data_IF_837817591067
#
_entry.id   IF_837817591067
#
_cell.length_a   1.000
_cell.length_b   1.000
_cell.length_c   1.000
_cell.angle_alpha   90.00
_cell.angle_beta   90.00
_cell.angle_gamma   90.00
#
_symmetry.space_group_name_H-M   'P 1'
#
loop_
_entity.id
_entity.type
_entity.pdbx_description
1 polymer ?
#
# COMPACT_ATOMS: atom_id res chain seq x y z
N UNK A 1 -7.74 19.52 -21.39
CA UNK A 1 -6.58 18.68 -21.64
C UNK A 1 -5.45 19.41 -22.31
N UNK A 2 -4.23 19.72 -21.46
CA UNK A 2 -3.38 20.18 -21.79
C UNK A 2 -2.21 19.50 -23.34
N UNK A 3 -1.70 19.81 -23.79
CA UNK A 3 -0.89 19.23 -24.97
C UNK A 3 0.08 18.17 -25.00
N UNK A 4 0.43 18.02 -23.18
CA UNK A 4 1.39 17.47 -22.89
C UNK A 4 0.74 15.85 -22.60
N UNK A 5 -0.52 15.79 -21.18
CA UNK A 5 -1.45 14.95 -20.88
C UNK A 5 -2.17 14.27 -22.42
N UNK A 6 -2.81 15.00 -23.60
CA UNK A 6 -2.93 14.69 -24.87
C UNK A 6 -1.87 13.45 -25.73
N UNK A 7 -0.78 13.80 -25.57
CA UNK A 7 0.25 12.71 -25.83
C UNK A 7 0.25 11.58 -24.86
N UNK A 8 0.45 11.70 -23.70
CA UNK A 8 0.65 10.78 -22.45
C UNK A 8 -0.51 10.06 -22.77
N UNK A 9 -1.85 9.98 -22.64
CA UNK A 9 -3.30 9.72 -23.07
C UNK A 9 -2.87 9.18 -24.29
N UNK A 10 -2.65 9.34 -25.50
CA UNK A 10 -2.37 8.79 -26.97
C UNK A 10 -1.21 7.65 -26.70
N UNK A 11 0.03 7.52 -25.64
CA UNK A 11 0.40 6.73 -25.72
C UNK A 11 0.46 5.77 -24.85
N UNK A 12 -0.78 5.73 -24.01
CA UNK A 12 -1.27 4.60 -22.70
C UNK A 12 -2.21 3.98 -23.57
N UNK A 13 -3.18 4.68 -24.80
CA UNK A 13 -4.00 4.06 -25.70
C UNK A 13 -3.09 3.02 -26.63
N UNK A 14 -1.95 3.36 -27.57
CA UNK A 14 -1.28 2.91 -27.76
C UNK A 14 -0.78 1.13 -27.69
N UNK A 15 -0.19 1.66 -26.06
CA UNK A 15 0.31 0.36 -25.90
C UNK A 15 -1.16 -0.36 -25.18
N UNK A 16 -1.62 0.26 -24.79
CA UNK A 16 -2.74 -1.30 -23.85
C UNK A 16 -3.52 -1.95 -25.27
N UNK A 17 -3.67 -1.65 -26.23
CA UNK A 17 -4.38 -1.72 -27.75
C UNK A 17 -2.69 -2.82 -28.12
N UNK A 18 -1.69 -2.69 -28.16
CA UNK A 18 -0.56 -3.18 -28.69
C UNK A 18 -0.12 -4.66 -28.36
N UNK A 19 -0.15 -4.17 -26.63
CA UNK A 19 0.51 -4.89 -26.05
C UNK A 19 0.05 -5.76 -24.75
N UNK A 20 -1.25 -5.33 -24.70
CA UNK A 20 -2.23 -5.95 -23.41
C UNK A 20 -3.79 -6.39 -24.51
N UNK A 21 -3.72 -5.86 -25.51
CA UNK A 21 -4.96 -6.15 -26.22
C UNK A 21 -6.03 -5.66 -25.22
N UNK A 22 -6.29 -4.42 -24.68
CA UNK A 22 -7.20 -3.83 -23.90
C UNK A 22 -7.72 -2.78 -25.02
N UNK A 23 -8.67 -2.49 -25.01
CA UNK A 23 -9.04 -1.30 -26.12
C UNK A 23 -10.39 -0.30 -25.06
N UNK A 24 -10.99 0.90 -25.69
CA UNK A 24 -11.58 2.11 -24.97
C UNK A 24 -13.16 1.33 -25.62
N UNK A 25 -14.22 1.66 -24.45
CA UNK A 25 -15.62 0.95 -24.71
C UNK A 25 -16.34 2.47 -25.87
N UNK A 26 -17.51 2.09 -25.64
CA UNK A 26 -17.74 2.68 -26.26
C UNK A 26 -17.94 4.41 -26.91
N UNK A 27 -17.77 4.42 -25.39
CA UNK A 27 -17.24 6.15 -25.50
C UNK A 27 -16.27 6.28 -25.70
N UNK A 28 -15.37 5.83 -25.93
CA UNK A 28 -13.69 5.92 -26.11
C UNK A 28 -13.27 6.31 -24.73
N UNK A 29 -13.87 5.18 -23.76
CA UNK A 29 -13.17 5.46 -22.05
C UNK A 29 -12.22 3.93 -22.24
N UNK A 30 -10.93 4.06 -21.96
CA UNK A 30 -10.07 3.06 -21.69
C UNK A 30 -9.61 3.06 -20.06
N UNK A 31 -10.24 1.63 -19.83
CA UNK A 31 -9.91 1.04 -18.43
C UNK A 31 -8.34 0.87 -17.89
N UNK A 32 -7.77 1.60 -16.81
CA UNK A 32 -6.26 1.54 -16.87
C UNK A 32 -6.05 0.83 -15.08
N UNK A 33 -4.11 0.40 -15.15
CA UNK A 33 -4.06 0.40 -14.07
C UNK A 33 -2.91 1.43 -13.20
N UNK A 34 -3.42 2.07 -12.43
CA UNK A 34 -2.72 3.28 -11.65
C UNK A 34 -1.91 2.77 -10.78
N UNK A 35 -0.79 3.01 -10.25
CA UNK A 35 0.14 4.07 -9.16
C UNK A 35 -0.38 5.09 -8.61
N UNK A 36 -1.20 5.40 -7.39
CA UNK A 36 -1.16 6.16 -6.74
C UNK A 36 -0.53 6.61 -5.87
N UNK A 37 0.27 7.76 -5.47
CA UNK A 37 0.55 8.30 -4.04
C UNK A 37 0.78 9.85 -3.69
N UNK A 38 1.07 9.90 -2.53
CA UNK A 38 1.09 11.19 -2.37
C UNK A 38 2.75 12.08 -1.39
N UNK A 39 2.73 13.46 -1.69
CA UNK A 39 4.46 13.61 -1.27
C UNK A 39 4.31 14.88 -0.93
N UNK A 40 4.43 14.96 -0.07
CA UNK A 40 4.31 16.61 1.06
C UNK A 40 5.73 17.21 1.01
N UNK A 41 5.49 18.29 0.65
CA UNK A 41 6.75 19.54 1.04
C UNK A 41 7.64 19.32 2.46
N UNK A 42 7.03 18.70 3.56
CA UNK A 42 7.99 18.32 4.55
C UNK A 42 7.29 17.32 5.35
N UNK A 43 8.21 16.46 6.15
CA UNK A 43 7.79 15.27 7.00
C UNK A 43 6.99 15.62 7.91
N UNK A 44 5.90 14.33 7.94
CA UNK A 44 4.95 14.38 8.90
C UNK A 44 4.02 15.11 8.24
N UNK A 45 2.58 14.97 9.57
CA UNK A 45 1.75 15.27 9.36
C UNK A 45 0.88 17.05 9.39
N UNK A 46 1.92 17.90 9.53
CA UNK A 46 1.43 19.37 9.43
C UNK A 46 2.09 19.86 8.47
N UNK A 47 2.56 19.11 6.97
CA UNK A 47 2.80 19.91 5.79
C UNK A 47 1.73 20.89 5.35
N UNK A 48 1.75 21.41 4.89
CA UNK A 48 0.69 22.67 4.56
C UNK A 48 0.21 22.93 2.59
N UNK A 49 1.54 21.69 2.24
CA UNK A 49 1.42 21.65 0.83
C UNK A 49 1.62 20.11 0.59
N UNK A 50 0.90 19.68 -0.50
CA UNK A 50 0.71 17.92 -0.82
C UNK A 50 0.59 18.05 -2.59
N UNK A 51 1.25 17.36 -3.09
CA UNK A 51 1.27 16.48 -4.60
C UNK A 51 0.83 15.42 -4.64
N UNK A 52 -0.10 14.79 -5.15
CA UNK A 52 -0.53 13.28 -5.37
C UNK A 52 -0.49 12.74 -7.00
N UNK A 53 0.07 12.22 -7.22
CA UNK A 53 0.06 11.59 -8.69
C UNK A 53 -0.82 10.33 -9.28
N UNK A 54 -0.55 10.21 -10.10
CA UNK A 54 -1.56 8.83 -10.99
C UNK A 54 -0.41 8.69 -12.11
N UNK A 55 0.01 7.31 -11.64
CA UNK A 55 1.25 6.87 -12.50
C UNK A 55 0.40 5.90 -13.33
N UNK A 56 0.35 5.65 -14.96
CA UNK A 56 -0.32 4.56 -15.73
C UNK A 56 1.14 2.90 -14.97
N UNK A 57 0.12 2.22 -14.78
CA UNK A 57 1.27 0.85 -14.33
C UNK A 57 2.32 0.47 -15.22
N UNK A 58 1.91 0.11 -16.64
CA UNK A 58 2.59 -0.52 -17.52
C UNK A 58 3.52 0.88 -18.45
N UNK A 59 2.83 1.53 -18.50
CA UNK A 59 4.06 2.87 -19.38
C UNK A 59 4.55 4.17 -18.47
N UNK A 60 4.75 3.75 -17.26
CA UNK A 60 5.33 4.70 -15.85
C UNK A 60 4.78 5.67 -16.25
N UNK A 61 4.34 6.13 -17.17
CA UNK A 61 3.64 8.05 -17.86
C UNK A 61 2.95 8.55 -16.67
N UNK A 62 3.21 9.56 -16.24
CA UNK A 62 2.49 10.62 -14.87
C UNK A 62 1.44 10.61 -16.04
N UNK A 63 -0.19 10.66 -15.31
CA UNK A 63 -0.98 10.65 -16.47
C UNK A 63 -1.51 11.70 -15.79
N UNK A 64 -1.27 12.45 -14.48
CA UNK A 64 -2.29 13.09 -13.99
C UNK A 64 -2.03 13.13 -12.06
N UNK A 65 -2.21 14.85 -12.25
CA UNK A 65 -1.30 15.05 -10.62
C UNK A 65 -2.12 16.27 -10.28
N UNK A 66 -2.41 16.31 -8.78
CA UNK A 66 -3.00 17.52 -8.40
C UNK A 66 -2.00 17.98 -7.15
N UNK A 67 -2.14 19.57 -6.73
CA UNK A 67 -1.37 19.96 -5.82
C UNK A 67 -2.56 20.31 -4.79
N UNK A 68 -2.69 20.45 -3.64
CA UNK A 68 -2.99 20.75 -2.44
C UNK A 68 -2.39 21.55 -1.49
N UNK A 69 -2.82 22.92 -1.30
CA UNK A 69 -2.27 23.72 -0.49
C UNK A 69 -3.32 24.34 0.71
N UNK A 70 -3.27 24.45 2.02
CA UNK A 70 -3.87 24.60 3.19
C UNK A 70 -2.67 26.18 3.38
N UNK A 71 -1.65 26.73 2.55
CA UNK A 71 -1.02 27.98 2.84
C UNK A 71 -1.00 28.60 1.61
N UNK A 72 -1.47 29.67 2.22
CA UNK A 72 -1.03 31.12 0.93
C UNK A 72 -0.33 32.19 2.29
N UNK A 73 1.03 32.58 1.82
CA UNK A 73 1.77 33.95 1.77
C UNK A 73 1.10 35.45 2.29
N UNK A 74 0.23 35.28 1.52
CA UNK A 74 -0.61 36.71 1.92
C UNK A 74 -1.54 36.63 3.07
N UNK A 75 -2.63 35.67 2.67
CA UNK A 75 -3.39 35.15 3.66
C UNK A 75 -2.67 35.17 4.88
N UNK A 76 -1.41 34.83 5.24
CA UNK A 76 -0.83 34.46 6.42
C UNK A 76 -0.16 35.80 7.05
N UNK A 77 0.16 36.63 5.92
CA UNK A 77 0.22 38.28 6.19
C UNK A 77 -0.69 39.10 6.59
N UNK A 78 -1.78 38.90 6.03
CA UNK A 78 -3.08 39.79 6.40
C UNK A 78 -3.61 39.01 7.48
N UNK A 79 -4.04 37.70 7.78
CA UNK A 79 -4.09 37.20 9.34
C UNK A 79 -3.33 38.41 10.66
N UNK A 80 -2.17 38.17 10.32
CA UNK A 80 -1.45 38.96 11.29
C UNK A 80 -0.85 40.32 11.65
N UNK A 81 -1.39 41.30 10.06
CA UNK A 81 -1.86 42.20 10.33
C UNK A 81 -2.70 42.96 11.19
N UNK A 82 -1.96 44.20 12.11
CA UNK A 82 -3.36 45.01 12.82
C UNK A 82 -3.67 45.87 11.82
N UNK A 83 -5.16 45.12 11.56
CA UNK A 83 -5.98 46.30 10.95
C UNK A 83 -7.55 46.09 11.60
N UNK A 84 -8.45 46.71 10.72
CA UNK A 84 -9.85 46.68 11.54
C UNK A 84 -10.30 45.65 10.42
N UNK A 85 -11.21 44.46 10.79
CA UNK A 85 -12.13 43.60 10.64
C UNK A 85 -12.49 43.86 9.00
N UNK A 86 -13.17 45.17 8.63
CA UNK A 86 -13.56 45.11 7.73
C UNK A 86 -12.62 45.50 6.49
N UNK A 87 -11.41 46.00 6.72
CA UNK A 87 -10.31 46.49 6.01
C UNK A 87 -9.78 45.14 5.40
N UNK A 88 -9.83 44.17 6.39
CA UNK A 88 -8.94 42.87 6.16
C UNK A 88 -10.21 41.71 5.16
N UNK A 89 -11.22 42.17 5.09
CA UNK A 89 -12.45 41.43 4.53
C UNK A 89 -12.50 42.00 3.50
N UNK A 90 -11.91 43.52 2.97
CA UNK A 90 -11.88 44.02 1.32
C UNK A 90 -10.69 43.68 1.36
N UNK A 91 -9.50 43.39 1.50
CA UNK A 91 -8.10 42.81 1.49
C UNK A 91 -8.22 41.31 1.23
N UNK A 92 -8.96 40.42 1.66
CA UNK A 92 -9.22 38.81 1.68
C UNK A 92 -9.90 38.90 0.09
N UNK A 93 -11.38 39.73 -0.63
CA UNK A 93 -11.74 39.36 -1.61
C UNK A 93 -11.09 39.89 -2.34
N UNK A 94 -10.21 41.38 -2.30
CA UNK A 94 -8.95 41.39 -3.79
C UNK A 94 -8.01 40.50 -3.77
N UNK A 95 -7.84 39.65 -2.85
CA UNK A 95 -6.70 38.37 -2.89
C UNK A 95 -7.56 37.17 -3.45
N UNK A 96 -8.92 37.14 -3.47
CA UNK A 96 -9.11 35.74 -3.80
C UNK A 96 -8.79 34.80 -4.66
N UNK A 97 -8.59 35.88 -5.81
CA UNK A 97 -8.44 35.12 -7.17
C UNK A 97 -6.88 34.79 -7.59
N UNK A 98 -6.41 35.30 -6.81
CA UNK A 98 -4.47 35.27 -6.34
C UNK A 98 -4.60 34.13 -5.14
N UNK A 99 -5.31 33.46 -4.51
CA UNK A 99 -5.33 33.02 -3.50
C UNK A 99 -4.32 31.53 -3.80
N UNK A 100 -3.67 30.73 -3.09
CA UNK A 100 -3.42 29.94 -3.19
C UNK A 100 -3.99 28.54 -2.65
N UNK A 101 -4.21 28.97 -1.55
CA UNK A 101 -5.18 28.03 -0.53
C UNK A 101 -6.27 27.78 -1.46
N UNK A 102 -6.16 26.12 -1.83
CA UNK A 102 -7.35 25.07 -2.50
C UNK A 102 -7.84 23.92 -1.43
N UNK A 103 -7.47 24.23 -0.80
CA UNK A 103 -7.49 23.12 0.59
C UNK A 103 -7.18 23.50 2.12
N UNK A 104 -8.44 23.00 2.91
CA UNK A 104 -9.20 23.19 3.66
C UNK A 104 -8.99 22.53 4.79
N UNK A 105 -8.79 21.14 5.01
CA UNK A 105 -8.95 20.19 5.49
C UNK A 105 -7.54 19.78 6.33
N UNK A 106 -7.06 19.13 7.20
CA UNK A 106 -5.94 18.17 7.61
C UNK A 106 -5.01 17.64 5.99
N UNK A 107 -3.55 18.06 6.74
CA UNK A 107 -2.68 17.35 5.73
C UNK A 107 -2.70 15.84 5.46
N UNK A 108 -3.19 15.04 6.26
CA UNK A 108 -3.13 13.50 5.85
C UNK A 108 -4.64 13.49 5.01
N UNK A 109 -5.41 14.67 5.26
CA UNK A 109 -6.97 14.68 4.39
C UNK A 109 -6.25 14.95 2.86
N UNK A 110 -5.76 15.82 2.93
CA UNK A 110 -5.07 16.22 1.41
C UNK A 110 -4.80 14.92 0.30
N UNK A 111 -4.81 13.36 0.84
CA UNK A 111 -4.71 12.68 -0.34
C UNK A 111 -5.76 11.42 -0.34
N UNK A 112 -6.59 11.94 0.40
CA UNK A 112 -8.05 11.38 0.34
C UNK A 112 -8.17 12.61 -0.96
N UNK A 113 -8.48 13.93 -0.92
CA UNK A 113 -8.80 14.79 -1.42
C UNK A 113 -8.71 15.25 -2.82
N UNK A 114 -7.28 14.31 -2.82
CA UNK A 114 -6.57 14.18 -4.31
C UNK A 114 -6.80 13.21 -4.83
N UNK A 115 -7.03 12.17 -4.43
CA UNK A 115 -7.44 10.98 -4.94
C UNK A 115 -9.14 11.18 -5.23
N UNK A 116 -9.84 11.15 -4.87
CA UNK A 116 -11.07 11.82 -5.04
C UNK A 116 -11.20 12.75 -6.09
N UNK A 117 -10.20 13.79 -6.38
CA UNK A 117 -10.71 14.73 -7.55
C UNK A 117 -10.09 14.29 -8.90
N UNK A 118 -8.84 13.47 -8.48
CA UNK A 118 -8.41 12.96 -9.71
C UNK A 118 -9.38 11.32 -10.57
N UNK A 119 -9.75 10.94 -9.49
CA UNK A 119 -10.70 9.51 -10.10
C UNK A 119 -11.91 10.23 -10.85
N UNK A 120 -12.42 11.80 -10.24
CA UNK A 120 -13.55 12.07 -11.00
C UNK A 120 -13.30 12.49 -12.03
N UNK A 121 -12.11 13.33 -12.73
CA UNK A 121 -11.63 13.76 -13.81
C UNK A 121 -11.09 13.23 -14.74
N UNK A 122 -10.64 12.08 -14.49
CA UNK A 122 -10.21 10.63 -15.25
C UNK A 122 -11.07 10.36 -16.79
N UNK A 123 -12.37 10.24 -16.10
CA UNK A 123 -13.41 10.69 -17.49
C UNK A 123 -12.88 11.50 -18.62
N UNK A 124 -12.77 12.82 -18.12
CA UNK A 124 -12.04 14.04 -19.07
C UNK A 124 -11.16 13.88 -19.73
N UNK A 125 -10.28 12.54 -19.05
CA UNK A 125 -8.94 12.50 -20.22
C UNK A 125 -9.14 11.33 -21.14
N UNK A 126 -10.61 10.56 -20.61
CA UNK A 126 -10.94 9.59 -21.61
C UNK A 126 -10.25 8.16 -21.32
N UNK A 127 -9.81 7.97 -19.67
CA UNK A 127 -9.26 7.21 -18.97
C UNK A 127 -10.64 6.74 -17.40
N UNK A 128 -10.64 5.29 -17.34
CA UNK A 128 -10.63 4.90 -16.05
C UNK A 128 -9.56 4.24 -14.91
N UNK A 129 -9.45 4.94 -14.00
CA UNK A 129 -8.77 4.71 -12.94
C UNK A 129 -9.28 2.99 -12.16
N UNK A 130 -9.31 1.78 -12.79
CA UNK A 130 -10.22 0.86 -12.14
C UNK A 130 -8.91 -0.16 -11.49
N UNK A 131 -7.69 -0.50 -11.50
CA UNK A 131 -6.91 -0.56 -10.36
C UNK A 131 -5.65 0.85 -9.69
N UNK A 132 -5.76 0.61 -8.60
CA UNK A 132 -5.10 1.35 -7.54
C UNK A 132 -4.05 0.75 -6.77
N UNK A 133 -2.82 0.71 -7.40
CA UNK A 133 -1.66 -0.01 -6.60
C UNK A 133 -1.51 0.88 -5.62
N UNK A 134 -1.11 1.10 -4.15
CA UNK A 134 -0.94 2.32 -3.22
C UNK A 134 -0.73 1.43 -2.06
N UNK A 135 0.55 1.96 -1.14
CA UNK A 135 0.80 1.31 0.11
C UNK A 135 -0.37 1.84 0.69
N UNK A 136 -1.04 0.51 1.21
CA UNK A 136 -1.71 0.49 2.68
C UNK A 136 -2.92 1.19 2.85
N UNK A 137 -3.53 2.49 1.65
CA UNK A 137 -4.09 3.57 2.11
C UNK A 137 -5.64 2.94 2.08
N UNK A 138 -6.35 2.05 3.36
CA UNK A 138 -7.13 1.99 3.43
C UNK A 138 -7.98 2.93 3.26
N UNK A 139 -7.94 4.04 3.91
CA UNK A 139 -9.03 4.86 4.15
C UNK A 139 -8.89 6.13 2.63
N UNK A 140 -8.01 6.24 1.73
CA UNK A 140 -8.33 6.45 0.43
C UNK A 140 -8.86 5.68 -0.31
N UNK A 141 -8.88 4.22 0.05
CA UNK A 141 -9.54 3.40 -1.18
C UNK A 141 -10.97 3.35 -0.58
N UNK A 142 -11.03 3.57 0.81
CA UNK A 142 -12.83 3.46 1.23
C UNK A 142 -13.30 4.59 0.63
N UNK A 143 -12.17 5.80 0.68
CA UNK A 143 -13.45 7.18 -0.37
C UNK A 143 -13.67 7.03 -1.71
N UNK A 144 -13.17 6.15 -2.34
CA UNK A 144 -12.82 6.03 -3.92
C UNK A 144 -14.21 4.93 -4.43
N UNK A 145 -14.13 4.03 -3.36
CA UNK A 145 -15.41 2.95 -2.92
C UNK A 145 -16.99 3.78 -2.73
N UNK A 146 -16.74 4.81 -1.70
CA UNK A 146 -18.18 5.14 -1.32
C UNK A 146 -18.13 6.41 -2.87
N UNK A 147 -17.41 7.33 -3.53
CA UNK A 147 -17.69 7.96 -4.61
C UNK A 147 -18.19 7.05 -5.38
N UNK A 148 -17.32 5.90 -5.91
CA UNK A 148 -17.76 5.35 -7.00
C UNK A 148 -19.18 4.96 -7.34
N UNK A 149 -19.95 3.95 -5.65
CA UNK A 149 -21.11 3.61 -5.60
C UNK A 149 -22.41 4.62 -5.18
N UNK A 150 -22.37 5.82 -5.41
CA UNK A 150 -23.19 7.04 -4.69
C UNK A 150 -23.07 7.87 -6.09
N UNK A 151 -23.18 7.54 -7.45
CA UNK A 151 -22.97 7.57 -8.86
C UNK A 151 -21.68 8.48 -8.93
N UNK A 152 -20.89 7.81 -8.54
CA UNK A 152 -19.62 8.42 -8.83
C UNK A 152 -18.96 7.70 -10.15
N UNK A 153 -17.72 8.41 -10.60
CA UNK A 153 -17.26 8.68 -11.68
C UNK A 153 -17.57 7.37 -12.80
N UNK A 154 -17.77 5.80 -12.31
CA UNK A 154 -17.67 5.23 -13.18
C UNK A 154 -18.99 4.43 -13.30
N UNK A 155 -19.64 4.70 -12.31
CA UNK A 155 -20.80 4.43 -11.99
C UNK A 155 -20.77 2.37 -11.51
N UNK A 156 -22.15 1.97 -10.98
CA UNK A 156 -21.54 0.47 -10.29
C UNK A 156 -21.31 -0.74 -10.85
N UNK A 157 -21.05 -0.71 -11.93
CA UNK A 157 -20.24 -1.99 -12.61
C UNK A 157 -19.15 -1.74 -12.95
N UNK A 158 -17.89 -0.63 -12.70
CA UNK A 158 -17.03 -0.21 -12.62
C UNK A 158 -16.29 -0.46 -11.54
N UNK A 159 -15.77 -1.24 -10.81
CA UNK A 159 -15.60 -1.66 -9.52
C UNK A 159 -13.82 -1.63 -9.63
N UNK A 160 -13.66 -0.62 -8.64
CA UNK A 160 -12.17 -0.25 -8.67
C UNK A 160 -11.62 -1.27 -7.74
N UNK A 161 -10.07 -1.32 -7.86
CA UNK A 161 -9.55 -2.56 -7.60
C UNK A 161 -8.64 -1.86 -6.47
N UNK A 162 -8.32 -2.63 -5.53
CA UNK A 162 -7.26 -2.28 -4.86
C UNK A 162 -5.83 -3.28 -4.64
N UNK A 163 -4.71 -3.19 -5.17
CA UNK A 163 -3.51 -3.55 -4.91
C UNK A 163 -2.76 -3.02 -4.15
N UNK A 164 -1.47 -4.06 -3.72
CA UNK A 164 -0.57 -3.37 -2.73
C UNK A 164 0.74 -2.94 -3.38
N UNK A 165 1.76 -2.29 -3.45
CA UNK A 165 3.25 -2.82 -4.03
C UNK A 165 4.04 -3.75 -3.37
N UNK A 166 4.82 -3.51 -4.24
CA UNK A 166 5.73 -4.53 -3.47
C UNK A 166 6.53 -4.76 -2.05
N UNK A 167 6.75 -3.73 -2.11
CA UNK A 167 7.50 -2.42 -0.70
C UNK A 167 6.20 -3.05 0.62
N UNK A 168 5.53 -2.74 0.29
CA UNK A 168 4.25 -3.33 1.52
C UNK A 168 3.91 -4.90 1.68
N UNK A 169 4.07 -5.31 0.31
CA UNK A 169 3.54 -6.91 0.22
C UNK A 169 4.15 -7.52 1.47
N UNK A 170 5.67 -7.65 1.29
CA UNK A 170 6.63 -8.37 1.89
C UNK A 170 6.40 -7.72 3.81
N UNK A 171 6.51 -6.28 3.73
CA UNK A 171 6.25 -5.55 5.21
C UNK A 171 5.14 -6.40 6.12
N UNK A 172 3.88 -6.87 5.02
CA UNK A 172 2.39 -7.25 5.26
C UNK A 172 2.70 -8.65 5.89
N UNK A 173 3.59 -9.90 5.44
CA UNK A 173 4.04 -11.20 5.60
C UNK A 173 4.22 -10.71 7.09
N UNK A 174 5.58 -10.17 7.23
CA UNK A 174 6.42 -9.53 8.30
C UNK A 174 4.99 -9.28 9.96
N UNK A 175 4.17 -8.42 9.23
CA UNK A 175 3.38 -7.92 10.25
C UNK A 175 2.29 -9.05 10.62
N UNK A 176 2.30 -10.04 9.64
CA UNK A 176 0.81 -11.10 10.07
C UNK A 176 1.85 -12.10 10.98
N UNK A 177 3.39 -12.23 10.63
CA UNK A 177 3.94 -13.15 11.50
C UNK A 177 4.05 -12.10 12.69
N UNK A 178 4.48 -11.33 13.16
CA UNK A 178 4.65 -10.70 14.66
C UNK A 178 3.12 -10.79 14.76
N UNK A 179 1.84 -10.57 14.38
CA UNK A 179 0.56 -11.14 15.10
C UNK A 179 0.75 -12.46 15.54
N UNK A 180 0.83 -13.28 14.50
CA UNK A 180 0.73 -14.86 14.90
C UNK A 180 1.42 -14.65 15.98
N UNK A 181 2.63 -14.66 16.08
CA UNK A 181 3.75 -14.66 17.36
C UNK A 181 3.36 -13.69 18.67
N UNK A 182 2.44 -12.93 18.09
CA UNK A 182 1.48 -12.37 19.51
C UNK A 182 0.55 -13.05 20.21
N UNK A 183 -0.12 -13.71 19.22
CA UNK A 183 -1.21 -14.69 19.13
C UNK A 183 -1.24 -15.80 20.18
N UNK A 184 -0.07 -16.22 19.32
CA UNK A 184 0.39 -17.57 20.47
C UNK A 184 1.24 -17.20 21.78
N UNK A 185 1.78 -16.28 21.72
CA UNK A 185 2.31 -15.41 23.26
C UNK A 185 1.36 -16.14 24.35
N UNK A 186 -0.66 -15.59 24.03
CA UNK A 186 -1.77 -15.71 25.31
C UNK A 186 -2.10 -16.97 25.36
N UNK A 187 -1.16 -17.78 25.00
CA UNK A 187 -1.82 -19.81 25.50
C UNK A 187 -0.76 -20.35 25.76
N UNK A 188 0.17 -20.56 26.66
CA UNK A 188 0.96 -21.27 27.36
C UNK A 188 2.53 -21.43 27.73
N UNK A 189 2.87 -21.93 28.99
CA UNK A 189 3.99 -22.47 29.01
C UNK A 189 3.78 -23.98 28.77
N UNK A 190 4.63 -24.21 28.22
CA UNK A 190 4.97 -25.84 28.14
C UNK A 190 5.50 -26.50 29.77
N UNK A 191 5.14 -28.09 30.33
CA UNK A 191 5.48 -28.41 31.58
C UNK A 191 7.26 -28.53 31.31
N UNK A 192 7.90 -28.55 29.94
CA UNK A 192 9.11 -28.21 29.36
C UNK A 192 9.90 -27.22 29.76
N UNK A 193 9.21 -26.12 29.77
CA UNK A 193 10.02 -24.57 29.16
C UNK A 193 10.06 -24.01 27.94
N UNK A 194 10.13 -25.31 26.58
CA UNK A 194 10.50 -24.61 25.47
C UNK A 194 9.72 -23.46 25.15
N UNK A 195 10.10 -22.72 24.26
CA UNK A 195 9.09 -21.22 23.82
C UNK A 195 8.92 -21.79 22.32
N UNK A 196 7.95 -21.28 21.74
CA UNK A 196 7.44 -21.18 20.76
C UNK A 196 8.57 -20.55 19.57
N UNK A 197 8.72 -21.30 18.06
CA UNK A 197 9.44 -21.09 17.42
C UNK A 197 9.96 -19.70 16.42
N UNK A 198 9.12 -18.93 16.52
CA UNK A 198 8.55 -17.76 16.20
C UNK A 198 9.96 -16.75 16.27
N UNK A 199 11.20 -16.63 16.24
CA UNK A 199 11.68 -15.41 16.63
C UNK A 199 11.80 -14.41 15.60
N UNK A 200 12.02 -12.93 16.36
CA UNK A 200 12.39 -12.26 15.87
C UNK A 200 13.02 -12.13 14.31
N UNK A 201 14.48 -12.75 14.54
CA UNK A 201 15.09 -13.38 13.15
C UNK A 201 14.63 -13.93 12.45
N UNK A 202 14.24 -15.02 12.59
CA UNK A 202 13.17 -15.84 11.89
C UNK A 202 11.96 -14.97 11.30
N UNK A 203 11.63 -14.46 11.70
CA UNK A 203 10.39 -13.40 10.66
C UNK A 203 11.11 -12.64 9.84
N UNK A 204 12.08 -11.82 10.12
CA UNK A 204 12.70 -11.04 9.46
C UNK A 204 13.59 -11.97 8.25
N UNK A 205 14.53 -13.04 8.55
CA UNK A 205 14.51 -14.12 7.57
C UNK A 205 13.23 -14.10 6.65
N UNK A 206 12.17 -14.78 7.39
CA UNK A 206 11.06 -15.31 6.12
C UNK A 206 10.81 -13.85 5.40
N UNK A 207 10.64 -12.59 5.91
CA UNK A 207 10.18 -11.57 5.52
C UNK A 207 10.96 -11.34 4.35
N UNK A 208 12.66 -11.34 4.22
CA UNK A 208 13.60 -11.40 3.28
C UNK A 208 13.44 -12.45 2.10
N UNK A 209 13.02 -13.40 2.44
CA UNK A 209 12.97 -14.75 1.45
C UNK A 209 11.70 -14.10 0.74
N UNK A 210 10.57 -13.49 1.24
CA UNK A 210 9.22 -13.44 0.70
C UNK A 210 9.79 -12.21 -0.40
N UNK A 211 10.42 -11.14 0.28
CA UNK A 211 10.64 -9.85 -0.75
C UNK A 211 11.37 -10.56 -1.89
N UNK A 212 12.47 -11.27 -1.54
CA UNK A 212 13.41 -12.08 -2.46
C UNK A 212 12.77 -12.86 -3.88
N UNK A 213 11.85 -13.40 -3.26
CA UNK A 213 11.16 -14.35 -4.30
C UNK A 213 10.15 -13.32 -5.23
N UNK A 214 9.77 -12.36 -4.61
CA UNK A 214 8.95 -11.10 -5.52
C UNK A 214 9.75 -10.69 -6.56
N UNK A 215 11.22 -10.42 -6.13
CA UNK A 215 11.79 -9.09 -6.90
C UNK A 215 12.45 -9.87 -8.05
N UNK A 216 12.97 -11.68 -7.65
CA UNK A 216 13.05 -12.54 -9.07
C UNK A 216 12.09 -12.78 -10.05
N UNK A 217 10.86 -12.33 -9.78
CA UNK A 217 9.38 -12.93 -10.50
C UNK A 217 8.75 -11.54 -11.31
N UNK A 218 9.76 -10.36 -11.71
CA UNK A 218 9.32 -9.21 -12.03
C UNK A 218 9.23 -9.80 -13.35
N UNK A 219 7.95 -9.14 -13.79
CA UNK A 219 7.44 -9.68 -15.26
C UNK A 219 7.34 -11.34 -15.41
N UNK A 220 7.16 -11.66 -14.77
CA UNK A 220 7.15 -13.65 -14.88
C UNK A 220 5.98 -13.52 -14.22
N UNK A 221 5.27 -15.65 -14.47
CA UNK A 221 4.19 -15.88 -14.53
C UNK A 221 4.27 -16.07 -12.99
N UNK A 222 2.67 -16.21 -12.37
CA UNK A 222 2.34 -16.33 -10.99
C UNK A 222 2.64 -17.60 -10.66
N UNK A 223 2.24 -18.93 -10.81
CA UNK A 223 2.99 -20.38 -10.81
C UNK A 223 4.14 -20.24 -10.64
N UNK A 224 5.28 -19.37 -11.10
CA UNK A 224 6.64 -19.73 -10.80
C UNK A 224 7.25 -19.08 -9.15
N UNK A 225 6.57 -17.58 -9.40
CA UNK A 225 6.39 -16.88 -7.85
C UNK A 225 5.76 -17.64 -6.86
N UNK A 226 4.77 -18.38 -7.04
CA UNK A 226 4.47 -19.08 -6.07
C UNK A 226 5.10 -20.17 -5.66
N UNK A 227 5.38 -20.99 -6.26
CA UNK A 227 6.75 -21.88 -5.85
C UNK A 227 7.93 -21.59 -5.67
N UNK A 228 8.50 -20.26 -5.69
CA UNK A 228 9.53 -19.42 -5.71
C UNK A 228 9.32 -19.02 -3.69
N UNK A 229 8.17 -18.38 -3.87
CA UNK A 229 7.62 -18.07 -2.77
C UNK A 229 7.06 -19.08 -1.39
N UNK A 230 7.00 -20.29 -1.40
CA UNK A 230 6.59 -21.40 -0.87
C UNK A 230 7.82 -21.99 -0.53
N UNK A 231 8.69 -21.92 -1.62
CA UNK A 231 9.87 -22.75 -0.72
C UNK A 231 10.90 -22.66 -0.22
N UNK A 232 10.97 -21.14 1.18
CA UNK A 232 11.49 -21.11 1.88
C UNK A 232 10.97 -21.84 3.32
N UNK A 233 9.38 -21.53 3.00
CA UNK A 233 8.26 -22.21 4.16
C UNK A 233 8.54 -23.42 4.11
N UNK A 234 8.21 -24.07 2.82
CA UNK A 234 8.54 -25.71 3.27
C UNK A 234 9.88 -26.30 3.68
N UNK A 235 11.12 -25.55 2.85
CA UNK A 235 12.11 -25.59 3.68
C UNK A 235 12.37 -25.39 5.17
N UNK A 236 12.36 -24.04 5.83
CA UNK A 236 12.30 -23.81 6.99
C UNK A 236 11.62 -24.84 8.27
N UNK A 237 10.31 -25.74 7.14
CA UNK A 237 9.53 -26.51 7.94
C UNK A 237 10.06 -28.23 8.18
N UNK A 238 11.27 -28.63 7.23
CA UNK A 238 11.38 -29.67 6.73
C UNK A 238 12.55 -30.39 8.44
N UNK A 239 12.41 -31.70 8.32
CA UNK A 239 12.81 -32.30 9.55
C UNK A 239 13.81 -33.39 8.94
N UNK A 240 14.88 -33.87 9.36
CA UNK A 240 15.35 -35.38 9.04
C UNK A 240 14.69 -36.84 8.88
N UNK A 241 13.63 -36.51 9.63
CA UNK A 241 12.43 -37.99 9.60
C UNK A 241 11.33 -37.27 8.30
N UNK A 242 11.07 -35.84 7.80
CA UNK A 242 10.34 -35.43 7.02
C UNK A 242 10.70 -34.36 6.22
N UNK A 243 11.75 -34.48 5.30
CA UNK A 243 12.34 -33.82 4.43
C UNK A 243 11.44 -33.17 3.18
N UNK A 244 11.66 -31.78 3.29
CA UNK A 244 10.56 -31.27 2.34
C UNK A 244 11.43 -30.18 1.76
N UNK A 245 12.19 -30.75 0.62
CA UNK A 245 12.91 -29.42 -0.20
C UNK A 245 12.43 -29.77 -1.69
N UNK A 246 11.83 -30.29 -2.15
CA UNK A 246 10.90 -30.66 -3.10
C UNK A 246 10.81 -29.24 -4.24
N UNK A 247 10.10 -28.06 -3.57
CA UNK A 247 10.85 -26.76 -4.26
C UNK A 247 11.73 -26.16 -3.80
N UNK A 248 12.87 -26.41 -3.31
CA UNK A 248 14.46 -25.92 -3.21
C UNK A 248 14.62 -25.43 -4.58
N UNK A 249 15.66 -24.74 -4.62
CA UNK A 249 16.86 -24.52 -5.74
C UNK A 249 18.17 -24.96 -5.05
N UNK A 250 18.78 -25.71 -5.74
CA UNK A 250 20.17 -26.35 -5.50
C UNK A 250 21.59 -25.21 -5.17
N UNK A 251 21.54 -24.28 -5.62
CA UNK A 251 21.99 -22.84 -5.01
C UNK A 251 22.05 -22.05 -4.06
N UNK A 252 20.82 -22.97 -3.15
CA UNK A 252 21.14 -22.55 -1.80
C UNK A 252 20.89 -23.36 -0.61
N UNK A 253 20.00 -24.61 -1.24
CA UNK A 253 18.91 -25.54 -0.10
C UNK A 253 20.40 -26.77 0.08
N UNK A 254 20.82 -26.57 1.36
CA UNK A 254 21.98 -27.83 1.55
C UNK A 254 21.12 -28.86 1.59
N UNK A 255 20.34 -29.73 1.53
CA UNK A 255 19.87 -30.75 1.52
C UNK A 255 19.95 -31.24 0.09
N UNK A 256 19.29 -30.32 -1.27
CA UNK A 256 19.41 -30.56 -2.61
C UNK A 256 21.62 -30.44 -3.04
N UNK A 257 22.05 -29.82 -1.82
CA UNK A 257 23.25 -29.80 -2.40
C UNK A 257 24.37 -31.06 -1.82
N UNK A 258 23.73 -31.72 -1.22
CA UNK A 258 24.00 -32.73 -0.30
C UNK A 258 24.16 -34.15 -1.15
N UNK A 259 22.63 -34.39 -1.87
CA UNK A 259 22.31 -35.23 -2.71
C UNK A 259 23.37 -35.09 -3.93
N UNK A 260 23.30 -33.74 -4.69
CA UNK A 260 24.06 -33.74 -5.44
C UNK A 260 25.41 -33.96 -5.76
N UNK A 261 26.08 -33.51 -4.26
CA UNK A 261 27.83 -33.75 -3.99
C UNK A 261 27.58 -35.58 -3.78
N UNK A 262 26.68 -35.86 -3.85
CA UNK A 262 26.54 -37.18 -3.02
C UNK A 262 27.51 -37.86 -1.85
N UNK A 263 27.53 -36.69 -0.96
CA UNK A 263 27.21 -36.81 0.60
C UNK A 263 26.64 -37.13 1.57
N UNK A 264 27.08 -37.46 3.20
CA UNK A 264 26.26 -37.65 3.64
C UNK A 264 25.21 -36.43 4.00
N UNK A 265 24.23 -36.46 3.87
CA UNK A 265 23.20 -35.73 4.53
C UNK A 265 23.29 -34.66 5.29
N UNK A 266 23.26 -33.53 5.99
CA UNK A 266 23.30 -32.50 6.82
C UNK A 266 22.16 -32.28 7.78
N UNK A 267 22.36 -32.63 8.84
CA UNK A 267 21.04 -32.42 9.66
C UNK A 267 20.29 -30.94 10.04
N UNK A 268 19.19 -30.81 10.16
CA UNK A 268 18.29 -30.10 9.53
C UNK A 268 18.42 -29.42 11.12
N UNK A 269 18.88 -30.42 12.23
CA UNK A 269 18.97 -29.67 13.58
C UNK A 269 19.98 -27.92 13.30
N UNK A 270 20.84 -28.04 12.30
CA UNK A 270 22.08 -26.59 11.97
C UNK A 270 21.48 -26.27 11.35
N UNK A 271 19.68 -26.27 10.93
CA UNK A 271 19.45 -24.85 10.10
C UNK A 271 19.08 -23.59 10.85
N UNK A 272 20.04 -22.67 10.53
CA UNK A 272 19.29 -20.96 10.79
C UNK A 272 18.30 -20.66 11.07
N UNK A 273 17.17 -21.05 10.09
CA UNK A 273 15.92 -20.86 10.08
C UNK A 273 14.91 -21.69 9.91
N UNK A 274 14.58 -22.51 11.42
CA UNK A 274 13.63 -23.41 11.11
C UNK A 274 12.30 -22.51 12.02
N UNK A 275 11.11 -23.46 11.58
CA UNK A 275 9.59 -23.26 11.98
C UNK A 275 9.30 -24.52 12.51
N UNK A 276 8.62 -24.43 14.07
CA UNK A 276 8.29 -25.67 14.58
C UNK A 276 6.74 -26.36 13.99
N UNK A 277 6.75 -27.38 14.62
CA UNK A 277 5.43 -28.07 13.67
C UNK A 277 3.83 -27.77 14.49
N UNK A 278 4.21 -27.12 15.47
CA UNK A 278 2.76 -26.40 15.97
C UNK A 278 3.12 -24.99 15.60
N UNK A 279 3.87 -24.10 14.69
CA UNK A 279 3.53 -23.10 14.08
C UNK A 279 3.30 -23.04 12.72
N UNK A 280 3.67 -24.73 12.16
CA UNK A 280 3.83 -24.75 10.65
C UNK A 280 2.64 -24.10 9.80
N UNK A 281 1.26 -24.82 10.07
CA UNK A 281 0.00 -24.09 9.55
C UNK A 281 -0.33 -23.22 9.85
N UNK A 282 0.14 -21.98 10.45
CA UNK A 282 -0.64 -20.73 10.60
C UNK A 282 0.65 -20.31 9.53
N UNK A 283 1.98 -20.34 10.31
CA UNK A 283 3.03 -19.78 8.80
C UNK A 283 2.42 -19.98 7.28
N UNK A 284 2.12 -21.48 7.37
CA UNK A 284 1.59 -20.99 5.99
C UNK A 284 0.58 -20.88 5.27
N UNK A 285 -1.12 -20.52 6.15
CA UNK A 285 -1.63 -19.65 6.07
C UNK A 285 -0.98 -18.19 5.36
N UNK A 286 -0.02 -17.92 6.11
CA UNK A 286 0.30 -16.03 6.31
C UNK A 286 1.21 -16.06 4.71
N UNK A 287 2.14 -17.17 4.53
CA UNK A 287 2.91 -17.11 3.07
C UNK A 287 1.65 -17.47 1.77
N UNK A 288 1.02 -18.22 1.94
CA UNK A 288 -0.75 -18.34 1.35
C UNK A 288 -1.09 -17.01 0.82
N UNK A 289 -0.78 -15.81 2.06
CA UNK A 289 -1.81 -14.97 1.76
C UNK A 289 -3.09 -14.97 2.51
N UNK A 290 -3.49 -16.18 2.78
CA UNK A 290 -4.42 -16.39 3.67
C UNK A 290 -4.59 -16.08 5.08
N UNK A 291 -5.88 -15.23 5.37
CA UNK A 291 -5.86 -15.17 7.00
C UNK A 291 -5.97 -15.97 8.16
N UNK A 292 -4.35 -15.37 8.66
CA UNK A 292 -4.40 -16.22 10.06
C UNK A 292 -5.36 -15.36 11.26
N UNK A 293 -6.64 -16.28 11.64
CA UNK A 293 -7.46 -15.27 12.60
C UNK A 293 -7.98 -14.17 12.30
N UNK A 294 -9.15 -13.76 13.17
CA UNK A 294 -9.75 -12.55 12.60
C UNK A 294 -8.67 -11.10 13.54
N UNK A 295 -8.55 -10.10 12.84
CA UNK A 295 -7.46 -9.19 13.97
C UNK A 295 -8.44 -8.52 14.80
N UNK A 296 -7.85 -8.83 16.07
CA UNK A 296 -8.42 -8.30 17.23
C UNK A 296 -8.68 -6.73 17.00
N UNK A 297 -9.70 -6.15 17.50
CA UNK A 297 -10.41 -5.34 17.27
C UNK A 297 -9.21 -4.14 17.71
N UNK A 298 -8.42 -3.25 17.13
CA UNK A 298 -8.00 -2.37 17.70
C UNK A 298 -8.52 -1.24 18.63
N UNK A 299 -8.09 -1.29 20.22
CA UNK A 299 -8.87 -0.89 21.05
C UNK A 299 -8.38 0.40 20.77
N UNK A 300 -9.44 1.74 20.00
CA UNK A 300 -8.91 2.86 19.39
C UNK A 300 -8.63 3.48 21.42
N UNK A 301 -7.57 3.82 21.39
CA UNK A 301 -7.02 4.40 22.74
C UNK A 301 -7.85 6.05 22.47
N UNK A 302 -8.46 5.96 23.59
CA UNK A 302 -9.54 6.99 23.28
C UNK A 302 -8.69 8.50 23.59
N UNK A 303 -8.35 9.24 22.85
CA UNK A 303 -7.94 10.22 22.86
C UNK A 303 -8.91 11.12 23.72
N UNK A 304 -8.55 11.27 24.75
CA UNK A 304 -9.54 12.68 25.86
C UNK A 304 -9.24 13.63 24.79
N UNK A 305 -10.39 14.03 23.67
CA UNK A 305 -10.15 15.63 23.56
C UNK A 305 -10.69 16.16 24.61
N UNK A 306 -9.34 17.25 25.34
CA UNK A 306 -9.87 17.99 26.23
C UNK A 306 -10.82 18.61 25.12
N UNK A 307 -12.34 19.07 25.54
CA UNK A 307 -13.34 19.83 25.26
C UNK A 307 -12.06 21.47 25.56
N UNK A 308 -12.02 21.95 24.66
CA UNK A 308 -11.71 23.83 24.72
C UNK A 308 -12.77 24.47 24.83
N UNK A 309 -13.18 24.47 26.12
CA UNK A 309 -14.53 25.57 26.22
C UNK A 309 -14.13 27.05 25.17
N UNK A 310 -14.64 27.15 23.81
CA UNK A 310 -14.75 28.38 23.25
C UNK A 310 -15.70 28.87 23.93
N UNK A 311 -15.72 29.96 24.81
CA UNK A 311 -16.48 30.53 25.50
C UNK A 311 -17.23 31.70 24.11
N UNK A 312 -18.30 32.24 23.73
CA UNK A 312 -18.73 33.40 23.07
C UNK A 312 -18.41 34.42 23.99
N UNK A 313 -17.64 35.29 23.62
CA UNK A 313 -17.49 36.96 24.20
C UNK A 313 -17.17 37.54 23.19
N UNK A 314 -18.11 38.45 23.88
CA UNK A 314 -18.08 40.14 22.60
C UNK A 314 -16.86 40.73 21.91
N UNK A 315 -17.14 41.49 20.86
CA UNK A 315 -16.57 42.10 19.69
C UNK A 315 -15.73 41.68 18.91
#
# INVERSE_FOLDING_TARGET
>A
MNQYQERVVAGIYKYYAEELHIYPDDNGILDIEVSYDGSWMTRGHKSKIGAAFVIDCFTGSVVDYLVLSSYCGTCTVLSRKKISSDERKKLKEKHQSKCKVNYTGSSGGMEKEAAVTLWKRSVDLKLRYMVMVSDGDASTFKSLIEINNKEGPYGTDHKIIKEECKNHLHKRVASRLFSLKRSMREKKETATGKVLVLTDATIKTLQWYYLVAVNRHIGGNWKDLKVDIMSPFFHCTSTDSNPRHGLCSENWCFYKQDIKAQVPIRSHKNMEVAISSSETLEVQKVFEGKRSTPRPAKKRKRTTTKEEHYKSGDF
#
